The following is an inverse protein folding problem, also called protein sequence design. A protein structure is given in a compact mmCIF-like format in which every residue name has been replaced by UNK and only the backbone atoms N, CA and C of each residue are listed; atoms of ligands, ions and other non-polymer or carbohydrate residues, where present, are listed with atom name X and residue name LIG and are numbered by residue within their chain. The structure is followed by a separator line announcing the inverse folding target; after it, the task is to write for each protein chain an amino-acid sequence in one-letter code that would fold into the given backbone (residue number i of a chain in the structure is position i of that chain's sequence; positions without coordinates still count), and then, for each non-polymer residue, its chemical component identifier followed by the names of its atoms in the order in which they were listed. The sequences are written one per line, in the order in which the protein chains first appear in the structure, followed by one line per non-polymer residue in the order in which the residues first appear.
data_IF_630210408765
#
_entry.id   IF_630210408765
#
_cell.length_a   1.000
_cell.length_b   1.000
_cell.length_c   1.000
_cell.angle_alpha   90.00
_cell.angle_beta   90.00
_cell.angle_gamma   90.00
#
_symmetry.space_group_name_H-M   'P 1'
#
loop_
_entity.id
_entity.type
_entity.pdbx_description
1 polymer ?
#
# COMPACT_ATOMS: atom_id res chain seq x y z
N UNK A 1 -19.46 18.31 6.56
CA UNK A 1 -17.68 18.53 7.16
C UNK A 1 -17.52 16.84 7.05
N UNK A 2 -16.40 16.72 5.94
CA UNK A 2 -16.11 14.90 5.77
C UNK A 2 -14.65 15.48 6.39
N UNK A 3 -14.70 14.78 7.72
CA UNK A 3 -12.98 15.26 8.32
C UNK A 3 -12.28 14.69 7.73
N UNK A 4 -11.07 15.35 6.67
CA UNK A 4 -10.12 14.60 6.60
C UNK A 4 -9.16 14.33 7.67
N UNK A 5 -9.14 12.89 8.34
CA UNK A 5 -8.26 13.26 9.55
C UNK A 5 -6.50 12.81 9.12
N UNK A 6 -5.93 13.53 8.49
CA UNK A 6 -4.66 14.13 7.97
C UNK A 6 -3.64 13.75 9.64
N UNK A 7 -3.19 12.56 9.51
CA UNK A 7 -2.27 12.17 9.89
C UNK A 7 -0.70 12.23 9.47
N UNK A 8 0.03 13.80 9.30
CA UNK A 8 1.02 14.02 8.70
C UNK A 8 2.43 13.85 9.49
N UNK A 9 2.30 13.31 10.32
CA UNK A 9 3.18 12.54 10.93
C UNK A 9 4.08 11.17 10.79
N UNK A 10 3.25 10.13 10.33
CA UNK A 10 3.97 9.06 10.13
C UNK A 10 4.29 8.56 8.56
N UNK A 11 3.79 9.54 8.00
CA UNK A 11 4.12 9.01 5.95
C UNK A 11 2.55 8.08 5.49
N UNK A 12 1.51 8.09 6.34
CA UNK A 12 0.03 7.82 6.74
C UNK A 12 -0.91 8.93 5.98
N UNK A 13 -1.75 8.42 5.23
CA UNK A 13 -2.55 9.55 4.59
C UNK A 13 -4.12 8.47 4.37
N UNK A 14 -5.06 9.21 5.17
CA UNK A 14 -6.44 8.26 4.92
C UNK A 14 -7.53 9.66 5.04
N UNK A 15 -7.68 8.97 3.67
CA UNK A 15 -9.64 10.08 3.38
C UNK A 15 -10.32 8.73 2.98
N UNK A 16 -11.71 9.63 3.03
CA UNK A 16 -13.01 9.18 2.68
C UNK A 16 -13.79 9.75 1.89
N UNK A 17 -14.13 9.26 0.64
CA UNK A 17 -14.45 9.70 -0.15
C UNK A 17 -15.85 8.80 -0.68
N UNK A 18 -17.50 8.75 -0.20
CA UNK A 18 -18.31 8.40 -0.36
C UNK A 18 -18.78 7.84 -1.79
N UNK A 19 -18.73 6.16 -1.97
CA UNK A 19 -18.89 5.32 -1.00
C UNK A 19 -17.49 4.39 -0.53
N UNK A 20 -16.24 5.00 -0.55
CA UNK A 20 -15.05 4.28 -0.02
C UNK A 20 -14.22 4.97 0.20
N UNK A 21 -13.50 4.42 1.03
CA UNK A 21 -11.97 4.61 2.14
C UNK A 21 -10.80 4.42 1.18
N UNK A 22 -10.28 5.41 1.42
CA UNK A 22 -9.33 5.21 0.46
C UNK A 22 -7.74 5.35 1.78
N UNK A 23 -6.58 4.78 1.77
CA UNK A 23 -5.33 4.48 2.95
C UNK A 23 -4.43 4.67 1.65
N UNK A 24 -3.01 5.40 2.35
CA UNK A 24 -1.97 5.87 1.41
C UNK A 24 -1.04 5.28 2.51
N UNK A 25 0.56 4.58 2.28
CA UNK A 25 1.72 4.24 2.77
C UNK A 25 2.80 4.92 2.04
N UNK A 26 3.30 5.64 2.42
CA UNK A 26 4.33 6.41 1.70
C UNK A 26 5.49 6.16 2.31
N UNK A 27 6.60 5.44 1.73
CA UNK A 27 7.40 4.39 2.44
C UNK A 27 8.94 4.48 0.73
N UNK A 28 10.17 4.36 1.54
CA UNK A 28 11.16 4.63 0.92
C UNK A 28 10.99 5.30 -1.14
N UNK A 29 10.49 6.43 -1.11
CA UNK A 29 9.87 7.22 -2.14
C UNK A 29 8.58 6.46 -3.11
N UNK A 30 8.13 5.15 -2.47
CA UNK A 30 6.90 4.46 -2.90
C UNK A 30 5.75 4.97 -2.45
N UNK A 31 4.33 4.99 -2.80
CA UNK A 31 3.18 5.27 -2.86
C UNK A 31 2.68 3.87 -2.63
N UNK A 32 2.23 3.27 -1.73
CA UNK A 32 1.68 2.47 -1.82
C UNK A 32 -0.14 2.36 -1.44
N UNK A 33 -1.04 2.23 -2.27
CA UNK A 33 -2.37 2.76 -2.10
C UNK A 33 -3.30 1.63 -1.94
N UNK A 34 -4.54 1.73 -1.25
CA UNK A 34 -5.63 0.71 -1.12
C UNK A 34 -7.01 1.60 -0.93
N UNK A 35 -8.00 1.05 -1.88
CA UNK A 35 -9.17 1.29 -1.55
C UNK A 35 -10.52 0.30 -1.48
N UNK A 36 -11.17 0.61 -0.22
CA UNK A 36 -12.30 -0.28 -0.41
C UNK A 36 -13.71 0.07 0.14
N UNK A 37 -15.03 -0.55 -0.09
CA UNK A 37 -16.15 0.25 -0.02
C UNK A 37 -16.24 0.83 1.90
N UNK A 38 -16.65 1.90 2.11
CA UNK A 38 -16.55 2.54 3.66
C UNK A 38 -17.45 1.95 4.62
N UNK A 39 -17.95 0.47 4.32
CA UNK A 39 -18.18 -0.45 5.36
C UNK A 39 -17.16 -1.54 6.11
N UNK A 40 -16.14 -1.17 4.95
CA UNK A 40 -14.76 -1.71 5.50
C UNK A 40 -14.16 -1.42 6.46
N UNK A 41 -13.25 -2.29 7.63
CA UNK A 41 -13.20 -1.61 8.63
C UNK A 41 -11.62 -1.38 8.31
N UNK A 42 -11.29 -0.07 8.88
CA UNK A 42 -10.04 1.02 8.55
C UNK A 42 -8.70 -0.06 9.31
N UNK A 43 -9.03 -0.72 10.07
CA UNK A 43 -7.75 -1.33 10.89
C UNK A 43 -7.50 -2.52 9.91
N UNK A 44 -8.52 -3.21 9.35
CA UNK A 44 -8.38 -4.67 8.25
C UNK A 44 -7.35 -3.78 7.25
N UNK A 45 -8.18 -3.49 6.90
CA UNK A 45 -7.74 -2.45 5.43
C UNK A 45 -6.32 -1.89 5.85
N UNK A 46 -5.81 -1.33 6.87
CA UNK A 46 -4.68 -1.07 6.99
C UNK A 46 -3.77 -2.22 7.38
N UNK A 47 -3.81 -3.44 8.12
CA UNK A 47 -3.47 -4.37 8.27
C UNK A 47 -2.39 -4.88 6.71
N UNK A 48 -3.76 -5.42 6.10
CA UNK A 48 -3.53 -5.77 4.53
C UNK A 48 -2.49 -5.05 3.56
N UNK A 49 -2.86 -3.78 3.86
CA UNK A 49 -2.06 -2.35 2.87
C UNK A 49 -0.60 -3.19 3.35
N UNK A 50 -0.45 -2.82 5.30
CA UNK A 50 0.81 -3.17 5.79
C UNK A 50 1.85 -4.66 5.45
N UNK A 51 0.62 -5.61 5.21
CA UNK A 51 1.32 -6.77 5.08
C UNK A 51 2.00 -6.59 3.47
N UNK A 52 1.02 -6.09 2.46
CA UNK A 52 1.45 -6.04 1.14
C UNK A 52 3.14 -4.86 1.37
N UNK A 53 3.01 -4.09 2.07
CA UNK A 53 4.09 -3.19 1.93
C UNK A 53 5.52 -4.27 2.18
N UNK A 54 4.97 -4.54 3.38
CA UNK A 54 6.24 -5.53 4.10
C UNK A 54 6.76 -6.62 3.11
N UNK A 55 5.66 -7.35 2.42
CA UNK A 55 5.89 -8.54 1.19
C UNK A 55 6.70 -7.95 0.25
N UNK A 56 6.10 -6.78 -0.55
CA UNK A 56 6.73 -5.80 -1.58
C UNK A 56 8.70 -5.86 -0.95
N UNK A 57 8.69 -5.18 0.38
CA UNK A 57 10.28 -5.12 0.52
C UNK A 57 11.37 -6.24 0.67
N UNK A 58 10.22 -7.33 1.12
CA UNK A 58 11.46 -8.30 0.94
C UNK A 58 11.60 -9.16 -0.13
N UNK A 59 10.65 -8.61 -1.04
CA UNK A 59 10.81 -9.47 -2.60
C UNK A 59 11.90 -8.56 -2.92
N UNK A 60 11.66 -7.06 -3.47
CA UNK A 60 12.22 -6.43 -4.02
C UNK A 60 12.85 -5.14 -2.69
N UNK A 61 14.36 -5.13 -2.75
CA UNK A 61 14.98 -4.65 -1.27
C UNK A 61 15.05 -2.59 -1.41
N UNK A 62 15.40 -2.43 -0.56
CA UNK A 62 14.56 -0.55 0.04
C UNK A 62 15.73 -0.08 -0.73
N UNK A 63 16.99 -0.60 -2.36
CA UNK A 63 17.61 -0.27 -3.11
C UNK A 63 16.82 0.13 -4.42
N UNK A 64 15.38 0.13 -4.04
CA UNK A 64 14.91 -0.27 -5.98
C UNK A 64 15.09 1.40 -6.78
N UNK A 65 15.40 2.30 -5.90
CA UNK A 65 15.60 3.72 -7.09
C UNK A 65 17.15 3.49 -7.58
N UNK A 66 17.68 2.80 -7.34
CA UNK A 66 19.81 2.38 -7.41
C UNK A 66 19.05 1.56 -9.07
N UNK A 67 18.50 0.08 -8.62
CA UNK A 67 18.38 -0.93 -9.69
C UNK A 67 16.98 -0.67 -10.47
N UNK A 68 16.26 0.27 -10.22
CA UNK A 68 15.06 0.35 -11.07
C UNK A 68 15.19 1.20 -12.22
N UNK A 69 15.76 0.95 -13.24
CA UNK A 69 15.96 2.22 -14.48
C UNK A 69 14.43 2.85 -15.26
N UNK A 70 13.09 2.42 -14.28
CA UNK A 70 12.04 3.06 -14.97
C UNK A 70 11.61 2.12 -15.65
N UNK A 71 11.93 1.09 -16.24
CA UNK A 71 11.05 -0.61 -16.48
C UNK A 71 9.69 -0.74 -15.63
N UNK A 72 8.60 -0.80 -16.71
CA UNK A 72 7.33 -0.74 -16.49
C UNK A 72 7.20 -2.44 -15.97
N UNK A 73 7.72 -3.28 -16.00
CA UNK A 73 7.60 -4.90 -16.22
C UNK A 73 8.48 -4.88 -14.98
N UNK A 74 8.88 -4.24 -14.16
CA UNK A 74 10.03 -4.88 -12.79
C UNK A 74 9.66 -5.24 -12.03
N UNK A 75 8.18 -5.19 -11.70
CA UNK A 75 7.58 -5.52 -10.75
C UNK A 75 5.96 -6.45 -11.44
N UNK A 76 6.26 -6.86 -12.49
CA UNK A 76 5.16 -7.50 -13.24
C UNK A 76 4.61 -9.38 -12.17
N UNK A 77 5.58 -10.06 -12.03
CA UNK A 77 5.81 -10.99 -10.82
C UNK A 77 5.45 -10.72 -9.58
N UNK A 78 4.83 -9.69 -8.83
CA UNK A 78 4.74 -9.23 -7.54
C UNK A 78 3.43 -9.69 -7.23
N UNK A 79 2.69 -10.00 -8.05
CA UNK A 79 1.27 -10.84 -7.77
C UNK A 79 1.50 -11.75 -7.66
N UNK A 80 2.48 -13.05 -8.19
CA UNK A 80 2.41 -14.17 -7.93
C UNK A 80 3.47 -14.62 -7.34
N UNK A 81 4.31 -13.83 -6.37
CA UNK A 81 5.42 -13.97 -5.53
C UNK A 81 4.21 -13.99 -4.08
N UNK A 82 3.25 -12.63 -4.14
CA UNK A 82 2.61 -12.51 -3.19
C UNK A 82 0.58 -13.76 -2.81
N UNK A 83 0.71 -14.16 -4.01
CA UNK A 83 -0.87 -15.41 -4.05
C UNK A 83 -0.01 -16.02 -4.01
N UNK A 84 0.96 -16.96 -3.87
CA UNK A 84 2.22 -18.11 -3.50
C UNK A 84 2.32 -18.28 -2.17
N UNK A 85 2.32 -17.42 -1.88
CA UNK A 85 2.94 -17.61 -0.27
C UNK A 85 1.66 -17.01 0.75
N UNK A 86 0.71 -17.54 1.22
CA UNK A 86 -0.48 -17.56 1.63
C UNK A 86 -0.54 -16.39 2.74
N UNK A 87 -1.61 -15.69 1.51
CA UNK A 87 -2.79 -14.93 2.50
C UNK A 87 -3.99 -15.94 3.07
N UNK A 88 -3.53 -16.89 3.93
CA UNK A 88 -4.53 -17.53 4.54
C UNK A 88 -5.08 -17.14 5.46
#
# INVERSE_FOLDING_TARGET
DNFAEVTLKSGLEFFEIDPNIYIVIKRHHLIFFATAPQKTNFDDLMADLRIIVAKFFSIYPIDIKEKWNGTLNYFSDFRDKIESKELV
#
